data_IF_893968719575
#
_entry.id   IF_893968719575
#
_cell.length_a   1.000
_cell.length_b   1.000
_cell.length_c   1.000
_cell.angle_alpha   90.00
_cell.angle_beta   90.00
_cell.angle_gamma   90.00
#
_symmetry.space_group_name_H-M   'P 1'
#
loop_
_entity.id
_entity.type
_entity.pdbx_description
1 polymer ?
#
# COMPACT_ATOMS: atom_id res chain seq x y z
N UNK A 1 -4.28 -28.38 6.39
CA UNK A 1 -3.56 -28.31 5.23
C UNK A 1 -1.90 -28.14 4.72
N UNK A 2 -1.16 -27.57 5.15
CA UNK A 2 0.52 -27.82 5.65
C UNK A 2 1.32 -28.84 5.88
N UNK A 3 0.12 -28.87 7.02
CA UNK A 3 0.96 -30.08 8.02
C UNK A 3 0.45 -31.18 7.74
N UNK A 4 -1.10 -31.54 6.91
CA UNK A 4 -1.53 -33.03 5.94
C UNK A 4 -0.95 -32.90 4.50
N UNK A 5 -0.11 -31.81 4.18
CA UNK A 5 -0.17 -32.23 2.78
C UNK A 5 2.06 -32.74 3.12
N UNK A 6 2.43 -32.61 4.13
CA UNK A 6 3.84 -32.99 4.65
C UNK A 6 4.87 -32.04 4.37
N UNK A 7 4.31 -30.53 4.15
CA UNK A 7 4.98 -29.02 3.38
C UNK A 7 5.63 -28.38 4.68
N UNK A 8 5.75 -29.03 5.87
CA UNK A 8 6.13 -28.19 6.97
C UNK A 8 7.83 -27.67 7.17
N UNK A 9 8.44 -28.40 6.33
CA UNK A 9 10.01 -28.07 5.97
C UNK A 9 9.65 -27.19 4.44
N UNK A 10 9.58 -26.86 3.68
CA UNK A 10 9.01 -25.74 2.91
C UNK A 10 7.93 -24.79 3.58
N UNK A 11 7.54 -24.36 4.23
CA UNK A 11 6.72 -23.17 4.20
C UNK A 11 7.05 -23.08 5.10
N UNK A 12 7.23 -21.31 5.80
CA UNK A 12 7.56 -20.83 6.98
C UNK A 12 6.58 -19.84 6.97
N UNK A 13 5.94 -19.70 7.84
CA UNK A 13 5.18 -18.67 7.77
C UNK A 13 5.82 -17.39 9.27
N UNK A 14 5.94 -16.26 8.61
CA UNK A 14 6.57 -15.03 9.12
C UNK A 14 5.35 -14.48 10.13
N UNK A 15 5.09 -15.18 11.03
CA UNK A 15 3.86 -14.13 12.07
C UNK A 15 4.35 -13.18 12.36
N UNK A 16 4.85 -11.74 12.02
CA UNK A 16 5.20 -10.62 12.42
C UNK A 16 4.38 -9.70 10.94
N UNK A 17 4.63 -8.24 11.90
CA UNK A 17 4.05 -7.12 10.76
C UNK A 17 5.42 -6.60 10.63
N UNK A 18 5.86 -6.62 9.31
CA UNK A 18 7.48 -6.32 9.14
C UNK A 18 7.52 -5.12 8.89
N UNK A 19 7.93 -4.17 9.43
CA UNK A 19 8.70 -2.66 9.01
C UNK A 19 9.80 -2.66 7.50
N UNK A 20 8.79 -1.73 6.90
CA UNK A 20 9.47 -1.06 5.44
C UNK A 20 11.02 -1.84 5.44
N UNK A 21 11.87 -1.37 6.03
CA UNK A 21 13.60 -1.80 5.80
C UNK A 21 13.74 -3.44 5.73
N UNK A 22 12.77 -4.10 6.58
CA UNK A 22 12.99 -5.69 6.82
C UNK A 22 12.00 -6.49 5.88
N UNK A 23 11.06 -5.85 5.65
CA UNK A 23 10.17 -6.38 4.32
C UNK A 23 11.17 -6.27 2.96
N UNK A 24 11.41 -4.90 2.43
CA UNK A 24 12.76 -5.09 1.75
C UNK A 24 13.73 -6.03 1.75
N UNK A 25 14.20 -5.87 2.80
CA UNK A 25 15.44 -6.97 2.76
C UNK A 25 14.83 -8.66 2.21
N UNK A 26 13.43 -9.06 3.09
CA UNK A 26 12.98 -10.19 2.28
C UNK A 26 13.00 -10.24 1.31
N UNK A 27 11.94 -8.85 0.27
CA UNK A 27 11.75 -8.66 -1.19
C UNK A 27 13.11 -9.05 -2.27
N UNK A 28 14.09 -8.27 -0.91
CA UNK A 28 15.43 -8.39 -1.91
C UNK A 28 16.16 -9.69 -2.31
N UNK A 29 15.83 -10.53 -0.64
CA UNK A 29 16.40 -11.91 -1.10
C UNK A 29 15.26 -13.12 -1.80
N UNK A 30 14.12 -12.54 -1.89
CA UNK A 30 13.07 -13.42 -2.90
C UNK A 30 13.57 -13.65 -4.54
N UNK A 31 13.22 -15.24 -4.66
CA UNK A 31 13.70 -15.41 -6.17
C UNK A 31 12.60 -14.82 -7.00
N UNK A 32 11.46 -15.34 -6.16
CA UNK A 32 9.93 -15.00 -6.88
C UNK A 32 9.33 -14.78 -5.85
N UNK A 33 7.92 -13.32 -6.47
CA UNK A 33 7.01 -13.08 -5.60
C UNK A 33 5.68 -13.02 -6.01
N UNK A 34 4.66 -14.02 -5.60
CA UNK A 34 4.01 -14.16 -5.55
C UNK A 34 2.46 -13.80 -5.39
N UNK A 35 1.73 -12.73 -6.24
CA UNK A 35 0.56 -12.00 -6.14
C UNK A 35 -0.29 -12.92 -6.38
N UNK A 36 -1.29 -13.16 -5.17
CA UNK A 36 -2.47 -14.13 -5.59
C UNK A 36 -3.68 -13.96 -5.38
N UNK A 37 -3.73 -12.89 -5.41
CA UNK A 37 -5.17 -11.91 -4.84
C UNK A 37 -6.00 -12.96 -5.61
N UNK A 38 -7.28 -12.95 -4.74
CA UNK A 38 -8.49 -13.36 -5.91
C UNK A 38 -9.75 -12.42 -5.75
N UNK A 39 -9.13 -10.79 -5.65
CA UNK A 39 -10.06 -10.20 -5.87
C UNK A 39 -9.98 -9.53 -7.21
N UNK A 40 -10.79 -9.73 -8.17
CA UNK A 40 -10.10 -8.99 -9.81
C UNK A 40 -10.48 -7.31 -9.99
N UNK A 41 -11.25 -7.04 -8.83
CA UNK A 41 -11.65 -5.55 -8.93
C UNK A 41 -10.34 -4.56 -7.97
N UNK A 42 -9.24 -5.49 -7.74
CA UNK A 42 -7.93 -4.79 -6.50
C UNK A 42 -7.57 -3.79 -7.49
N UNK A 43 -7.53 -2.50 -6.96
CA UNK A 43 -7.30 -1.34 -7.95
C UNK A 43 -5.41 -1.80 -7.51
N UNK A 44 -5.09 -1.55 -6.65
CA UNK A 44 -3.73 -1.52 -6.62
C UNK A 44 -2.86 -2.47 -5.40
N UNK A 45 -1.61 -2.45 -5.50
CA UNK A 45 -1.02 -3.23 -4.00
C UNK A 45 0.56 -2.33 -4.17
N UNK A 46 0.64 -1.88 -2.87
CA UNK A 46 1.90 -1.45 -2.36
C UNK A 46 3.24 -2.84 -2.40
N UNK A 47 2.60 -4.03 -1.85
CA UNK A 47 3.74 -4.81 -1.65
C UNK A 47 3.88 -5.31 -2.83
N UNK A 48 3.06 -5.65 -3.69
CA UNK A 48 3.51 -5.69 -5.67
C UNK A 48 4.80 -4.73 -5.97
N UNK A 49 4.33 -3.39 -5.96
CA UNK A 49 5.25 -2.17 -6.09
C UNK A 49 6.85 -2.38 -5.51
N UNK A 50 6.63 -2.71 -4.05
CA UNK A 50 7.74 -3.09 -3.14
C UNK A 50 8.46 -4.32 -4.06
N UNK A 51 8.00 -5.01 -4.25
CA UNK A 51 8.76 -6.01 -5.09
C UNK A 51 9.19 -6.08 -6.39
N UNK A 52 8.54 -5.42 -6.98
CA UNK A 52 8.68 -4.86 -8.35
C UNK A 52 10.04 -4.20 -8.08
N UNK A 53 10.20 -3.04 -7.41
CA UNK A 53 11.17 -2.02 -6.97
C UNK A 53 12.47 -2.70 -6.60
N UNK A 54 12.50 -3.91 -5.83
CA UNK A 54 13.27 -4.61 -5.23
C UNK A 54 13.96 -5.47 -6.37
N UNK A 55 13.57 -5.40 -8.15
CA UNK A 55 13.77 -6.72 -8.78
C UNK A 55 13.63 -7.95 -8.45
N UNK A 56 12.26 -7.92 -8.14
CA UNK A 56 11.71 -9.56 -7.84
C UNK A 56 10.97 -9.70 -9.30
N UNK A 57 11.22 -10.49 -9.90
CA UNK A 57 10.57 -11.29 -10.61
C UNK A 57 8.87 -11.59 -10.15
N UNK A 58 7.95 -10.95 -11.01
CA UNK A 58 6.85 -11.32 -10.62
C UNK A 58 5.47 -12.43 -11.69
N UNK A 59 4.91 -13.22 -10.58
CA UNK A 59 4.15 -13.87 -11.01
C UNK A 59 2.61 -13.52 -10.28
N UNK A 60 1.51 -13.09 -10.97
CA UNK A 60 0.50 -12.41 -10.36
C UNK A 60 -0.98 -12.81 -11.27
N UNK A 61 -1.93 -12.56 -10.50
CA UNK A 61 -3.13 -12.52 -11.10
C UNK A 61 -3.81 -11.25 -11.55
N UNK A 62 -4.37 -11.51 -12.89
CA UNK A 62 -4.63 -10.34 -13.66
C UNK A 62 -5.58 -9.47 -13.06
N UNK A 63 -5.08 -8.34 -12.03
CA UNK A 63 -6.16 -7.68 -11.77
C UNK A 63 -5.47 -6.21 -12.15
N UNK A 64 -6.38 -4.99 -12.53
CA UNK A 64 -5.82 -3.73 -13.49
C UNK A 64 -4.69 -3.51 -13.60
N UNK A 65 -4.00 -3.27 -12.06
CA UNK A 65 -2.50 -2.94 -11.58
C UNK A 65 -1.51 -3.62 -12.06
N UNK A 66 -1.98 -5.33 -11.84
CA UNK A 66 -0.47 -6.28 -12.56
C UNK A 66 -0.63 -6.31 -14.14
N UNK A 67 -2.24 -5.75 -14.85
CA UNK A 67 -2.26 -5.95 -16.04
C UNK A 67 -1.45 -5.31 -16.70
N UNK A 68 -1.07 -3.85 -16.56
CA UNK A 68 -0.75 -2.42 -16.44
C UNK A 68 0.96 -2.27 -16.24
N UNK A 69 1.30 -2.91 -15.32
CA UNK A 69 2.53 -3.10 -15.06
C UNK A 69 3.42 -4.03 -15.29
N UNK A 70 2.85 -5.22 -16.12
CA UNK A 70 3.08 -6.08 -16.41
C UNK A 70 2.97 -6.73 -18.00
N UNK A 71 2.55 -5.74 -18.69
CA UNK A 71 2.47 -6.00 -19.83
C UNK A 71 3.86 -5.99 -20.98
N UNK A 72 4.89 -5.48 -20.54
CA UNK A 72 5.68 -6.01 -21.22
C UNK A 72 7.19 -7.17 -21.11
N UNK A 73 6.26 -8.39 -20.51
CA UNK A 73 7.29 -9.28 -19.69
C UNK A 73 7.94 -8.83 -18.38
N UNK A 74 7.67 -8.46 -17.83
CA UNK A 74 8.46 -7.76 -16.87
C UNK A 74 7.89 -8.97 -15.45
N UNK A 75 7.01 -9.67 -15.57
CA UNK A 75 6.25 -11.10 -15.20
C UNK A 75 5.58 -11.88 -15.60
N UNK A 76 4.71 -12.74 -14.66
CA UNK A 76 4.02 -13.52 -15.82
C UNK A 76 2.43 -13.62 -14.66
N UNK A 77 1.36 -13.30 -15.78
CA UNK A 77 0.12 -13.62 -15.09
C UNK A 77 -0.63 -14.91 -15.62
N UNK A 78 -1.09 -15.10 -14.22
CA UNK A 78 -1.82 -16.45 -14.62
C UNK A 78 -3.60 -16.01 -13.80
N UNK A 79 -4.21 -17.03 -14.10
CA UNK A 79 -5.78 -17.47 -14.05
C UNK A 79 -6.03 -17.29 -12.20
N UNK A 80 -6.71 -16.92 -11.78
CA UNK A 80 -7.52 -16.39 -10.09
C UNK A 80 -7.91 -18.36 -10.17
N UNK A 81 -7.42 -18.71 -9.11
CA UNK A 81 -7.48 -19.76 -8.31
C UNK A 81 -6.77 -21.10 -9.18
N UNK A 82 -6.20 -20.98 -10.65
CA UNK A 82 -5.52 -21.73 -11.17
C UNK A 82 -4.41 -22.30 -10.53
N UNK A 83 -4.19 -23.01 -9.88
CA UNK A 83 -2.74 -23.65 -9.01
C UNK A 83 -1.73 -24.43 -10.27
N UNK A 84 -2.00 -24.87 -11.30
CA UNK A 84 -1.24 -25.09 -11.98
C UNK A 84 -0.77 -24.70 -13.00
N UNK A 85 -1.16 -23.48 -13.31
CA UNK A 85 -0.44 -21.81 -13.70
C UNK A 85 -0.04 -21.77 -13.43
N UNK A 86 -0.30 -20.96 -11.86
CA UNK A 86 0.93 -20.89 -10.81
C UNK A 86 1.86 -21.69 -10.85
N UNK A 87 1.93 -23.08 -10.59
CA UNK A 87 3.16 -24.00 -10.42
C UNK A 87 4.19 -24.16 -11.55
N UNK A 88 3.76 -24.29 -12.70
CA UNK A 88 4.26 -23.83 -14.23
C UNK A 88 4.91 -22.95 -14.43
N UNK A 89 4.12 -21.73 -14.09
CA UNK A 89 5.14 -20.64 -13.55
C UNK A 89 5.73 -20.25 -13.05
N UNK A 90 5.77 -20.57 -11.84
CA UNK A 90 7.33 -20.85 -10.77
C UNK A 90 8.25 -21.91 -11.12
N UNK A 91 7.60 -23.03 -11.65
CA UNK A 91 8.88 -23.76 -11.99
C UNK A 91 9.92 -23.36 -13.05
N UNK A 92 9.20 -22.59 -14.12
CA UNK A 92 9.78 -21.89 -15.51
C UNK A 92 10.63 -20.86 -15.08
N UNK A 93 10.47 -19.92 -13.60
CA UNK A 93 10.98 -18.94 -13.47
C UNK A 93 12.24 -19.81 -12.85
N UNK A 94 12.18 -20.38 -11.64
CA UNK A 94 12.82 -20.85 -10.92
C UNK A 94 14.00 -21.78 -11.47
N UNK A 95 13.55 -22.37 -12.73
CA UNK A 95 14.81 -23.01 -13.85
C UNK A 95 15.25 -22.09 -15.06
N UNK A 96 15.08 -21.16 -14.98
CA UNK A 96 15.75 -20.54 -15.91
C UNK A 96 16.00 -18.17 -15.73
N UNK A 97 17.52 -19.08 -15.13
CA UNK A 97 18.16 -17.78 -14.88
C UNK A 97 18.49 -16.44 -15.65
N UNK A 98 18.54 -16.46 -16.61
CA UNK A 98 18.05 -15.61 -17.77
C UNK A 98 17.43 -15.54 -18.26
N UNK A 99 15.84 -15.63 -18.24
CA UNK A 99 14.68 -15.36 -18.04
C UNK A 99 14.08 -14.56 -16.53
N UNK A 100 14.89 -14.71 -15.61
CA UNK A 100 14.62 -14.21 -14.14
C UNK A 100 15.47 -12.63 -14.07
N UNK A 101 16.62 -12.79 -14.81
CA UNK A 101 17.74 -11.67 -14.72
C UNK A 101 17.44 -10.37 -15.53
N UNK A 102 16.37 -11.09 -16.77
CA UNK A 102 15.93 -9.99 -18.31
C UNK A 102 14.27 -9.34 -17.21
N UNK A 103 13.39 -9.96 -16.50
CA UNK A 103 12.59 -9.89 -15.63
C UNK A 103 13.28 -8.64 -14.76
N UNK A 104 14.09 -8.75 -13.57
CA UNK A 104 14.88 -8.38 -12.99
C UNK A 104 15.22 -6.76 -13.17
N UNK A 105 15.83 -6.84 -14.38
CA UNK A 105 16.32 -5.40 -15.31
C UNK A 105 15.23 -4.72 -15.73
N UNK A 106 14.16 -5.55 -16.51
CA UNK A 106 12.58 -4.95 -16.80
C UNK A 106 12.11 -3.72 -15.46
N UNK A 107 11.73 -4.94 -14.43
CA UNK A 107 11.30 -4.40 -13.54
C UNK A 107 11.20 -3.53 -12.80
N UNK A 108 12.92 -3.09 -12.77
CA UNK A 108 13.57 -2.12 -11.82
C UNK A 108 13.10 -0.69 -12.69
N UNK A 109 14.08 -1.07 -14.34
CA UNK A 109 13.56 0.27 -15.13
C UNK A 109 12.23 0.37 -15.28
N UNK A 110 11.13 -0.09 -15.15
CA UNK A 110 9.51 0.32 -14.79
C UNK A 110 9.35 0.86 -13.80
N UNK A 111 9.55 0.62 -12.59
CA UNK A 111 9.54 1.36 -11.16
C UNK A 111 10.45 2.59 -11.35
N UNK A 112 11.37 2.77 -11.54
CA UNK A 112 12.12 3.71 -11.38
C UNK A 112 11.39 5.01 -12.17
N UNK A 113 10.18 5.27 -13.08
CA UNK A 113 9.71 6.51 -13.29
C UNK A 113 8.68 6.94 -12.25
N UNK A 114 7.93 5.71 -12.04
CA UNK A 114 6.62 5.32 -10.92
C UNK A 114 7.24 5.69 -9.22
N UNK A 115 8.30 6.10 -9.15
CA UNK A 115 9.47 7.07 -7.94
C UNK A 115 7.93 7.88 -7.12
N UNK A 116 8.41 8.55 -6.21
CA UNK A 116 7.71 9.02 -5.14
C UNK A 116 7.65 10.26 -5.91
N UNK A 117 8.79 10.98 -6.14
CA UNK A 117 9.54 11.82 -6.22
C UNK A 117 9.03 12.33 -7.42
N UNK A 118 9.72 11.41 -8.51
CA UNK A 118 8.95 11.35 -10.52
C UNK A 118 7.49 12.07 -10.27
N UNK A 119 6.18 11.11 -9.21
CA UNK A 119 4.89 11.25 -9.24
C UNK A 119 4.91 13.05 -8.79
N UNK A 120 5.63 13.44 -7.95
CA UNK A 120 5.40 14.37 -7.21
C UNK A 120 6.18 15.78 -8.08
N UNK A 121 6.97 15.35 -9.17
CA UNK A 121 7.58 16.55 -9.99
C UNK A 121 6.65 16.43 -11.09
N UNK A 122 6.03 15.19 -11.95
CA UNK A 122 5.23 15.26 -12.65
C UNK A 122 3.56 16.23 -12.06
N UNK A 123 3.04 15.86 -11.17
CA UNK A 123 2.38 16.53 -10.25
C UNK A 123 2.19 18.51 -10.42
N UNK A 124 3.77 18.87 -9.93
CA UNK A 124 3.76 20.14 -10.03
C UNK A 124 4.11 21.04 -11.16
N UNK A 125 4.33 19.96 -12.80
CA UNK A 125 4.41 20.37 -13.91
C UNK A 125 2.55 20.65 -14.31
N UNK A 126 2.17 19.43 -13.71
CA UNK A 126 0.57 20.13 -14.58
C UNK A 126 0.01 20.98 -13.51
N UNK A 127 -0.17 21.38 -12.55
CA UNK A 127 -0.40 22.30 -11.78
C UNK A 127 0.12 23.84 -12.47
N UNK A 128 1.14 23.93 -12.50
CA UNK A 128 1.98 24.97 -13.23
C UNK A 128 1.37 24.90 -14.68
N UNK A 129 0.95 23.96 -15.75
CA UNK A 129 0.33 23.98 -17.03
C UNK A 129 -1.04 24.34 -16.18
N UNK A 130 -1.70 23.71 -15.83
CA UNK A 130 -3.17 24.05 -15.53
C UNK A 130 -3.45 25.53 -15.01
N UNK A 131 -2.64 25.90 -14.37
CA UNK A 131 -2.62 27.44 -13.68
C UNK A 131 -1.82 28.59 -13.68
N UNK A 132 -1.86 28.84 -15.21
CA UNK A 132 -0.77 29.43 -15.65
C UNK A 132 0.59 30.06 -14.64
N UNK A 133 1.25 29.22 -13.61
CA UNK A 133 2.12 29.69 -12.92
C UNK A 133 2.96 29.84 -13.59
N UNK A 134 3.53 30.68 -13.86
CA UNK A 134 5.09 31.53 -14.93
C UNK A 134 6.21 31.52 -13.75
N UNK A 135 6.15 31.13 -12.17
CA UNK A 135 6.79 31.21 -11.28
C UNK A 135 7.09 29.56 -10.73
N UNK A 136 8.24 29.40 -10.25
CA UNK A 136 8.37 28.10 -9.50
C UNK A 136 7.42 28.08 -8.56
N UNK A 137 7.08 26.61 -8.07
CA UNK A 137 6.00 26.15 -6.83
C UNK A 137 6.95 26.53 -6.03
N UNK A 138 6.28 27.59 -4.90
CA UNK A 138 7.22 27.30 -3.00
C UNK A 138 6.79 26.46 -2.52
N UNK A 139 7.25 25.59 -2.37
CA UNK A 139 7.31 24.54 -1.71
C UNK A 139 7.33 24.98 -0.52
N UNK A 140 5.69 24.52 0.57
CA UNK A 140 5.39 25.39 1.79
C UNK A 140 4.29 23.95 2.36
N UNK A 141 4.66 23.81 3.88
CA UNK A 141 3.66 23.00 4.04
C UNK A 141 2.18 23.75 5.02
N UNK A 142 1.11 23.73 4.16
CA UNK A 142 -0.09 24.71 4.77
C UNK A 142 0.27 24.36 6.46
N UNK A 143 -0.99 25.43 6.89
CA UNK A 143 -0.76 25.21 8.33
C UNK A 143 -1.36 23.65 9.03
N UNK A 144 -1.36 23.39 9.79
CA UNK A 144 -1.82 22.33 10.55
C UNK A 144 -3.42 22.70 10.68
N UNK A 145 -4.18 21.39 10.27
CA UNK A 145 -5.98 21.96 10.28
C UNK A 145 -6.08 20.55 10.65
N UNK A 146 -6.89 20.75 11.99
CA UNK A 146 -7.77 19.64 12.35
C UNK A 146 -8.80 19.01 12.41
N UNK A 147 -9.49 20.41 11.40
CA UNK A 147 -11.01 20.27 11.67
C UNK A 147 -11.80 19.16 10.59
N UNK A 148 -10.60 18.39 9.70
CA UNK A 148 -11.39 17.59 9.34
C UNK A 148 -11.55 16.56 9.81
N UNK A 149 -10.62 15.94 10.58
CA UNK A 149 -10.54 14.59 11.68
C UNK A 149 -11.77 15.36 12.89
N UNK A 150 -11.85 16.21 13.39
CA UNK A 150 -12.81 16.29 14.00
C UNK A 150 -14.31 16.67 13.39
N UNK A 151 -14.45 16.87 12.15
CA UNK A 151 -15.83 16.81 11.45
C UNK A 151 -16.06 15.50 10.92
N UNK A 152 -15.26 14.41 10.92
CA UNK A 152 -15.30 13.00 10.32
C UNK A 152 -15.77 12.48 11.85
N UNK A 153 -15.25 12.92 13.17
CA UNK A 153 -15.59 12.07 14.19
C UNK A 153 -16.46 12.89 14.85
N UNK A 154 -17.36 11.43 15.41
CA UNK A 154 -18.95 11.62 16.25
C UNK A 154 -18.62 10.95 17.76
N UNK A 155 -19.77 11.78 18.64
CA UNK A 155 -19.65 10.86 20.05
C UNK A 155 -19.35 9.67 20.05
N UNK A 156 -19.17 8.83 19.20
CA UNK A 156 -18.57 6.81 19.22
C UNK A 156 -17.35 6.63 19.07
N UNK A 157 -16.98 7.44 17.38
CA UNK A 157 -15.52 7.18 16.81
C UNK A 157 -15.81 7.92 15.31
N UNK A 158 -14.30 8.12 15.14
CA UNK A 158 -13.85 9.09 13.66
C UNK A 158 -14.92 7.49 12.43
N UNK A 159 -15.84 7.93 11.74
CA UNK A 159 -16.16 7.67 10.65
C UNK A 159 -15.38 7.44 9.20
N UNK A 160 -15.14 5.84 8.71
CA UNK A 160 -14.43 5.99 8.00
C UNK A 160 -14.17 6.40 6.71
N UNK A 161 -15.23 6.32 5.97
CA UNK A 161 -15.36 7.44 4.77
C UNK A 161 -16.30 8.39 4.67
N UNK A 162 -15.78 8.97 3.59
CA UNK A 162 -16.48 10.60 3.24
C UNK A 162 -16.66 10.56 1.73
N UNK A 163 -18.21 11.69 1.69
CA UNK A 163 -18.38 11.99 0.42
C UNK A 163 -18.07 13.53 -0.30
N UNK A 164 -16.68 13.83 -0.53
CA UNK A 164 -16.20 14.93 -0.57
C UNK A 164 -15.94 15.44 0.86
N UNK A 165 -16.32 16.26 0.89
CA UNK A 165 -16.14 16.97 2.53
C UNK A 165 -17.39 16.78 3.90
N UNK A 166 -18.21 15.83 3.63
CA UNK A 166 -18.93 15.26 4.18
C UNK A 166 -18.99 13.78 4.80
N UNK A 167 -18.99 13.47 6.02
CA UNK A 167 -18.93 12.20 6.69
C UNK A 167 -19.66 11.22 6.24
N UNK A 168 -19.76 9.67 5.39
CA UNK A 168 -20.26 9.16 4.99
C UNK A 168 -20.64 8.09 6.21
N UNK A 169 -22.00 7.94 7.14
CA UNK A 169 -22.35 7.43 8.26
C UNK A 169 -22.86 6.30 7.88
N UNK A 170 -22.76 5.85 7.11
CA UNK A 170 -23.27 4.88 6.70
C UNK A 170 -22.18 3.42 6.31
N UNK A 171 -20.76 4.34 6.04
CA UNK A 171 -19.78 3.36 5.92
C UNK A 171 -19.37 3.10 7.46
N UNK A 172 -19.73 3.28 8.68
CA UNK A 172 -19.15 2.98 10.18
C UNK A 172 -18.37 3.55 10.48
N UNK A 173 -17.30 2.53 11.18
CA UNK A 173 -16.29 3.04 11.72
C UNK A 173 -14.96 1.64 11.57
N UNK A 174 -13.63 2.27 11.12
CA UNK A 174 -12.67 1.37 11.51
C UNK A 174 -11.52 1.65 12.51
N UNK A 175 -10.72 0.57 12.65
CA UNK A 175 -9.93 0.35 13.82
C UNK A 175 -9.12 1.15 13.46
N UNK A 176 -8.11 1.10 12.53
CA UNK A 176 -7.62 1.92 11.61
C UNK A 176 -7.03 3.24 11.30
N UNK A 177 -8.69 3.94 10.93
CA UNK A 177 -9.01 5.13 11.03
C UNK A 177 -8.99 5.85 12.58
N UNK A 178 -9.23 5.23 13.14
CA UNK A 178 -9.23 6.06 14.59
C UNK A 178 -7.88 5.47 15.68
N UNK A 179 -6.97 4.60 15.45
CA UNK A 179 -5.78 4.56 15.83
C UNK A 179 -5.21 5.88 15.01
N UNK A 180 -5.41 6.02 13.72
CA UNK A 180 -4.42 6.71 13.02
C UNK A 180 -4.89 8.76 13.52
N UNK A 181 -6.41 8.54 13.93
CA UNK A 181 -6.73 10.04 14.32
C UNK A 181 -5.94 10.48 15.76
N UNK A 182 -6.00 9.15 16.58
CA UNK A 182 -5.64 9.39 17.67
C UNK A 182 -4.06 9.73 17.81
N UNK A 183 -3.28 8.93 16.92
CA UNK A 183 -2.06 9.51 16.64
C UNK A 183 -1.50 10.85 16.39
N UNK A 184 -2.17 11.34 15.65
CA UNK A 184 -2.18 12.90 14.66
C UNK A 184 -2.93 13.60 15.71
N UNK A 185 -4.01 13.78 16.85
CA UNK A 185 -4.06 14.45 17.48
C UNK A 185 -4.22 14.14 19.11
N UNK A 186 -3.55 13.40 19.13
CA UNK A 186 -2.05 13.11 20.55
C UNK A 186 -0.74 13.94 20.16
N UNK A 187 -0.05 14.07 18.49
CA UNK A 187 0.62 15.08 18.09
C UNK A 187 0.72 16.21 17.97
N UNK A 188 -0.48 16.82 18.03
CA UNK A 188 -1.24 18.33 17.81
C UNK A 188 -1.20 18.96 18.98
N UNK A 189 -1.43 17.97 20.05
CA UNK A 189 -2.05 18.13 21.53
C UNK A 189 -0.33 18.00 22.32
N UNK A 190 0.65 17.35 21.63
CA UNK A 190 1.86 17.90 22.38
C UNK A 190 2.81 18.45 22.15
N UNK A 191 2.76 18.84 20.88
CA UNK A 191 3.27 20.00 19.94
C UNK A 191 2.54 21.43 20.02
N UNK A 192 1.51 21.36 19.80
CA UNK A 192 0.98 22.78 19.93
C UNK A 192 -0.21 22.83 21.45
N UNK A 193 -0.12 22.03 22.14
CA UNK A 193 -1.19 22.32 23.23
C UNK A 193 -2.63 22.36 22.60
N UNK A 194 -3.26 21.76 21.68
CA UNK A 194 -4.32 22.32 21.45
C UNK A 194 -5.60 21.29 22.19
N UNK A 195 -6.02 22.33 23.27
CA UNK A 195 -7.08 21.36 24.15
C UNK A 195 -7.97 20.37 23.52
N UNK A 196 -8.07 21.53 22.64
CA UNK A 196 -9.55 21.09 21.86
C UNK A 196 -9.40 19.01 21.13
N UNK A 197 -8.22 18.96 20.75
CA UNK A 197 -7.88 17.82 20.62
C UNK A 197 -8.37 16.32 22.14
N UNK A 198 -8.37 17.41 23.26
CA UNK A 198 -8.27 15.82 24.66
C UNK A 198 -9.95 14.91 24.19
N UNK A 199 -10.54 15.56 23.83
CA UNK A 199 -12.18 14.82 23.87
C UNK A 199 -12.07 13.55 22.72
N UNK A 200 -11.99 14.19 21.73
CA UNK A 200 -11.40 13.45 20.76
C UNK A 200 -10.66 12.19 20.77
N UNK A 201 -9.23 12.43 20.95
CA UNK A 201 -7.73 11.34 21.86
C UNK A 201 -8.90 10.12 22.55
N UNK A 202 -9.44 10.89 23.89
CA UNK A 202 -10.49 10.38 24.90
C UNK A 202 -11.38 9.07 23.69
N UNK A 203 -12.01 9.59 22.60
CA UNK A 203 -12.91 9.15 22.23
C UNK A 203 -12.59 7.57 21.22
N UNK A 204 -11.40 8.12 20.39
CA UNK A 204 -10.54 7.03 20.01
C UNK A 204 -10.23 6.17 20.75
N UNK A 205 -9.32 6.25 21.81
CA UNK A 205 -9.09 5.48 22.75
C UNK A 205 -9.77 4.63 23.20
N UNK A 206 -10.99 4.95 23.72
CA UNK A 206 -12.32 4.18 24.16
C UNK A 206 -12.85 2.86 22.83
N UNK A 207 -12.77 3.71 21.79
CA UNK A 207 -13.42 3.09 20.79
C UNK A 207 -12.48 1.85 20.44
N UNK A 208 -11.03 2.18 20.30
CA UNK A 208 -9.95 1.38 20.53
C UNK A 208 -10.13 -0.11 21.19
N UNK A 209 -10.08 0.24 22.85
CA UNK A 209 -10.44 -0.46 23.86
C UNK A 209 -11.78 -1.35 23.67
N UNK A 210 -12.76 -1.31 23.24
CA UNK A 210 -14.05 -1.87 22.75
C UNK A 210 -13.81 -2.47 21.67
N UNK A 211 -13.35 -2.39 20.78
CA UNK A 211 -12.76 -3.80 19.81
C UNK A 211 -11.85 -4.68 19.70
N UNK A 212 -11.14 -4.63 21.03
CA UNK A 212 -10.71 -5.34 21.85
C UNK A 212 -11.54 -6.93 22.65
#
# INVERSE_FOLDING_TARGET
>A
KIVERGLTDSVRFVNLYLDLPVLLEYLQLTDVYLFTSSDPNQAVSGTFVYALSCGCPIIATPIPHALELLNDNSGVIFDFKDSVQLANATNRLLSNKKLTSCMRIAGLQKTASTAWENSAIAYALLFNKKLDIKTSPVYSLPPLNTEHIKRMSRGFAMIQFSKGNRPDIKSGYTLDDNARALIALSQMYAERKDVSCETYIETYLNFICHCQ
#
